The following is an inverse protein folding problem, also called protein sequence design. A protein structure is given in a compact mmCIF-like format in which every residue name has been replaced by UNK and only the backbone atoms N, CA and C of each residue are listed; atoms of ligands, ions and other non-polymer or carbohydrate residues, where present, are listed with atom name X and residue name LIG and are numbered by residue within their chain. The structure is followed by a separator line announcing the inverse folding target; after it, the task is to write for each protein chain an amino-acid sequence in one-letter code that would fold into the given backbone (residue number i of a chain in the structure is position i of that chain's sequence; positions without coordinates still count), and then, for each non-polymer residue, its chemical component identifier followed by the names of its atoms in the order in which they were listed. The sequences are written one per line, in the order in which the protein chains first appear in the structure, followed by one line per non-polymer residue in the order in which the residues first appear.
data_IF_603012355905
#
_entry.id   IF_603012355905
#
_cell.length_a   1.000
_cell.length_b   1.000
_cell.length_c   1.000
_cell.angle_alpha   90.00
_cell.angle_beta   90.00
_cell.angle_gamma   90.00
#
_symmetry.space_group_name_H-M   'P 1'
#
loop_
_entity.id
_entity.type
_entity.pdbx_description
1 polymer ?
#
# COMPACT_ATOMS: atom_id res chain seq x y z
N UNK A 1 -8.11 24.63 -7.63
CA UNK A 1 -7.05 23.94 -7.60
C UNK A 1 -6.94 23.09 -8.60
N UNK A 2 -5.65 23.29 -8.99
CA UNK A 2 -5.80 22.76 -10.83
C UNK A 2 -5.44 21.26 -10.52
N UNK A 3 -6.47 20.55 -11.19
CA UNK A 3 -6.05 19.20 -11.25
C UNK A 3 -5.30 18.82 -12.43
N UNK A 4 -3.83 18.46 -12.56
CA UNK A 4 -2.77 18.63 -13.24
C UNK A 4 -2.91 16.95 -14.26
N UNK A 5 -4.00 16.49 -14.36
CA UNK A 5 -4.02 15.41 -15.77
C UNK A 5 -3.72 14.21 -15.42
N UNK A 6 -2.54 13.99 -14.72
CA UNK A 6 -2.03 13.06 -15.07
C UNK A 6 -1.48 12.39 -13.80
N UNK A 7 -2.19 10.59 -13.49
CA UNK A 7 -1.87 9.77 -12.71
C UNK A 7 -0.61 9.68 -12.05
N UNK A 8 -0.39 9.02 -10.81
CA UNK A 8 1.06 8.83 -10.16
C UNK A 8 0.98 7.08 -11.04
N UNK A 9 2.81 7.06 -11.31
CA UNK A 9 2.74 5.61 -12.24
C UNK A 9 4.24 5.88 -11.24
N UNK A 10 4.48 4.99 -10.08
CA UNK A 10 5.46 4.78 -9.28
C UNK A 10 5.90 3.41 -9.52
N UNK A 11 6.86 3.59 -9.63
CA UNK A 11 8.19 2.41 -10.39
C UNK A 11 8.27 1.68 -9.08
N UNK A 12 8.04 0.50 -8.48
CA UNK A 12 8.50 -0.35 -8.07
C UNK A 12 9.76 -1.17 -7.94
N UNK A 13 11.24 -0.29 -7.28
CA UNK A 13 12.66 -0.84 -8.14
C UNK A 13 12.68 -2.78 -7.66
N UNK A 14 12.42 -2.70 -6.64
CA UNK A 14 12.84 -4.32 -6.19
C UNK A 14 11.59 -5.34 -6.13
N UNK A 15 10.51 -4.86 -6.20
CA UNK A 15 9.35 -6.12 -6.36
C UNK A 15 9.21 -6.65 -4.64
N UNK A 16 9.85 -6.37 -3.97
CA UNK A 16 10.24 -7.16 -2.66
C UNK A 16 9.51 -6.96 -1.55
N UNK A 17 8.80 -7.68 -0.90
CA UNK A 17 8.27 -7.72 0.38
C UNK A 17 8.73 -7.45 1.59
N UNK A 18 10.11 -7.16 1.10
CA UNK A 18 10.61 -7.19 2.11
C UNK A 18 11.40 -5.93 2.44
N UNK A 19 11.13 -4.72 1.53
CA UNK A 19 11.42 -3.67 1.56
C UNK A 19 11.19 -3.18 -0.01
N UNK A 20 11.12 -2.23 -0.39
CA UNK A 20 11.01 -1.48 -2.14
C UNK A 20 11.10 -0.14 -2.02
N UNK A 21 11.44 0.88 -2.74
CA UNK A 21 11.51 1.89 -2.92
C UNK A 21 10.18 2.08 -4.36
N UNK A 22 9.44 3.17 -4.08
CA UNK A 22 8.66 3.45 -5.16
C UNK A 22 8.30 4.97 -5.38
N UNK A 23 9.01 4.57 -7.19
CA UNK A 23 9.61 6.54 -7.23
C UNK A 23 8.58 6.90 -8.30
N UNK A 24 8.07 8.02 -8.14
CA UNK A 24 7.09 8.16 -9.70
C UNK A 24 7.38 8.74 -10.75
N UNK A 25 7.33 8.64 -11.84
CA UNK A 25 7.77 8.59 -13.07
C UNK A 25 8.02 10.00 -13.06
N UNK A 26 7.32 10.59 -12.41
CA UNK A 26 7.76 12.40 -12.42
C UNK A 26 8.35 13.31 -10.95
N UNK A 27 8.48 12.62 -10.29
CA UNK A 27 9.25 12.97 -9.08
C UNK A 27 8.77 13.59 -7.91
N UNK A 28 7.57 13.52 -8.25
CA UNK A 28 6.42 14.00 -7.66
C UNK A 28 5.97 13.14 -6.38
N UNK A 29 6.55 12.15 -5.77
CA UNK A 29 6.90 11.22 -4.56
C UNK A 29 7.60 9.94 -4.56
N UNK A 30 7.90 9.88 -3.45
CA UNK A 30 9.15 9.08 -3.27
C UNK A 30 8.82 8.23 -2.01
N UNK A 31 8.22 7.11 -1.64
CA UNK A 31 7.85 6.55 -0.60
C UNK A 31 8.97 4.96 -1.19
N UNK A 32 9.93 5.03 0.14
CA UNK A 32 10.25 4.27 0.69
C UNK A 32 10.01 3.13 2.00
N UNK A 33 9.80 1.64 1.64
CA UNK A 33 9.50 0.61 2.29
C UNK A 33 10.23 -0.29 2.90
N UNK A 34 10.97 0.13 4.72
CA UNK A 34 12.09 -1.20 4.57
C UNK A 34 12.19 -1.44 6.07
N UNK A 35 12.28 -2.84 6.23
CA UNK A 35 12.22 -3.70 7.97
C UNK A 35 12.89 -2.82 8.58
N UNK A 36 12.60 -2.37 9.71
CA UNK A 36 12.62 -1.33 11.23
C UNK A 36 13.58 -2.31 12.02
N UNK A 37 12.72 -3.27 12.04
CA UNK A 37 12.64 -4.23 13.40
C UNK A 37 12.47 -5.46 13.10
N UNK A 38 13.34 -6.58 13.53
CA UNK A 38 12.59 -8.54 13.22
C UNK A 38 13.66 -8.71 14.06
N UNK A 39 12.95 -9.74 15.15
CA UNK A 39 12.91 -9.89 16.00
C UNK A 39 13.39 -12.08 15.78
N UNK A 40 14.27 -12.42 17.19
CA UNK A 40 14.39 -13.95 16.67
C UNK A 40 13.00 -14.66 16.18
N UNK A 41 11.40 -14.15 16.87
CA UNK A 41 10.88 -14.88 16.80
C UNK A 41 10.09 -14.78 15.45
N UNK A 42 10.44 -14.25 14.95
CA UNK A 42 9.98 -13.89 13.16
C UNK A 42 8.98 -12.81 13.23
N UNK A 43 8.48 -12.07 14.22
CA UNK A 43 7.60 -10.88 14.10
C UNK A 43 8.76 -9.78 13.82
N UNK A 44 8.36 -8.99 12.54
CA UNK A 44 8.52 -7.98 12.09
C UNK A 44 8.12 -6.81 12.01
N UNK A 45 8.51 -5.00 12.17
CA UNK A 45 8.24 -3.95 11.73
C UNK A 45 9.01 -3.37 10.60
N UNK A 46 8.17 -2.58 9.73
CA UNK A 46 7.95 -1.94 8.39
C UNK A 46 7.94 -0.96 8.54
N UNK A 47 8.85 0.10 8.68
CA UNK A 47 8.02 1.45 8.36
C UNK A 47 8.37 2.01 6.80
N UNK A 48 7.08 2.91 5.87
CA UNK A 48 7.16 3.63 5.05
C UNK A 48 7.35 5.16 5.12
N UNK A 49 8.18 5.14 4.45
CA UNK A 49 8.41 7.02 4.99
C UNK A 49 8.58 7.56 3.39
N UNK A 50 8.17 9.20 3.57
CA UNK A 50 8.06 9.50 2.19
C UNK A 50 9.54 10.71 1.93
N UNK A 51 10.30 9.99 1.64
CA UNK A 51 11.79 10.83 1.09
C UNK A 51 11.85 12.10 0.68
N UNK A 52 10.57 12.93 0.41
CA UNK A 52 10.84 14.08 -0.29
C UNK A 52 9.82 14.70 1.13
N UNK A 53 9.57 14.36 1.78
CA UNK A 53 9.05 15.46 3.01
C UNK A 53 9.91 15.81 3.80
N UNK A 54 9.95 16.74 4.24
CA UNK A 54 10.58 17.70 5.07
C UNK A 54 11.51 16.87 6.37
N UNK A 55 10.34 15.77 6.86
CA UNK A 55 10.48 15.16 8.27
C UNK A 55 10.71 13.65 7.74
N UNK A 56 11.81 13.37 6.82
CA UNK A 56 11.61 12.33 5.80
C UNK A 56 12.00 11.04 6.89
N UNK A 57 12.80 11.29 8.18
CA UNK A 57 13.39 10.42 9.12
C UNK A 57 12.05 9.69 9.78
N UNK A 58 10.65 10.72 9.80
CA UNK A 58 9.38 9.93 10.63
C UNK A 58 8.26 9.27 9.33
N UNK A 59 8.26 8.19 9.95
CA UNK A 59 7.26 7.08 8.65
C UNK A 59 5.54 7.92 8.41
N UNK A 60 5.77 7.67 7.25
CA UNK A 60 3.76 7.73 7.39
C UNK A 60 3.27 6.80 7.29
N UNK A 61 3.40 5.40 8.03
CA UNK A 61 3.03 4.00 8.10
C UNK A 61 3.99 3.56 8.88
N UNK A 62 3.56 2.96 9.86
CA UNK A 62 4.35 1.56 10.16
C UNK A 62 3.41 0.23 10.02
N UNK A 63 4.20 -1.25 9.74
CA UNK A 63 2.95 -2.38 9.88
C UNK A 63 4.15 -3.53 10.30
N UNK A 64 3.17 -3.85 11.60
CA UNK A 64 3.49 -4.94 12.71
C UNK A 64 2.89 -6.22 11.92
N UNK A 65 4.25 -7.16 12.12
CA UNK A 65 3.35 -8.38 11.70
C UNK A 65 4.10 -9.14 13.16
N UNK A 66 3.58 -10.61 13.44
CA UNK A 66 4.02 -10.88 14.55
C UNK A 66 4.23 -12.43 13.88
N UNK A 67 4.85 -13.65 14.65
CA UNK A 67 5.65 -14.61 14.34
C UNK A 67 4.91 -15.40 13.33
N UNK A 68 5.57 -16.02 12.34
CA UNK A 68 5.12 -16.39 10.92
C UNK A 68 4.38 -15.13 10.49
N UNK A 69 4.79 -14.42 10.42
CA UNK A 69 4.04 -13.21 9.48
C UNK A 69 2.53 -13.32 9.72
N UNK A 70 2.50 -13.21 11.23
CA UNK A 70 0.62 -13.23 11.45
C UNK A 70 0.76 -11.83 11.32
N UNK A 71 -0.81 -11.33 10.71
CA UNK A 71 -0.77 -9.91 10.87
C UNK A 71 -1.29 -9.26 11.72
N UNK A 72 -0.63 -7.88 12.46
CA UNK A 72 -0.73 -7.32 13.54
C UNK A 72 -1.35 -6.05 13.43
N UNK A 73 -1.01 -4.75 13.86
CA UNK A 73 -1.33 -3.58 13.40
C UNK A 73 -0.68 -2.11 12.09
N UNK A 74 -1.14 -1.76 12.14
CA UNK A 74 -1.27 -0.57 11.43
C UNK A 74 -1.12 0.99 11.46
N UNK A 75 -0.60 1.67 11.55
CA UNK A 75 -0.38 2.37 12.34
C UNK A 75 0.24 3.81 11.02
N UNK A 76 -0.85 4.98 10.56
CA UNK A 76 -0.49 6.05 10.07
C UNK A 76 -0.39 6.62 10.85
N UNK A 77 0.82 7.49 10.45
CA UNK A 77 1.11 8.91 11.07
C UNK A 77 1.21 10.37 10.51
N UNK A 78 0.22 11.05 11.14
CA UNK A 78 0.27 12.52 10.27
C UNK A 78 1.35 13.30 10.31
N UNK A 79 1.54 14.24 9.68
CA UNK A 79 2.37 15.50 9.68
C UNK A 79 2.40 16.27 10.84
N UNK A 80 1.49 16.38 11.74
CA UNK A 80 1.00 17.23 12.84
C UNK A 80 1.83 16.12 13.86
N UNK A 81 2.00 14.46 14.08
CA UNK A 81 2.20 13.54 14.93
C UNK A 81 1.14 12.98 15.64
N UNK A 82 -0.02 13.11 14.95
CA UNK A 82 -1.10 12.36 15.00
C UNK A 82 -1.35 11.02 14.67
N UNK A 83 -1.15 9.98 15.48
CA UNK A 83 -0.99 8.32 15.05
C UNK A 83 -2.21 8.04 15.15
N UNK A 84 -2.81 6.90 13.99
CA UNK A 84 -3.76 6.30 13.89
C UNK A 84 -3.88 4.42 13.91
N UNK A 85 -3.67 3.74 14.74
CA UNK A 85 -3.76 2.24 14.63
C UNK A 85 -4.84 1.66 14.77
N UNK A 86 -4.83 0.89 13.64
CA UNK A 86 -5.73 -0.34 13.71
C UNK A 86 -5.40 -1.69 13.46
N UNK A 87 -5.56 -2.70 14.06
CA UNK A 87 -5.36 -4.01 13.67
C UNK A 87 -5.87 -4.10 11.90
N UNK A 88 -4.50 -4.42 11.01
CA UNK A 88 -4.99 -4.88 10.29
C UNK A 88 -6.09 -6.04 9.61
N UNK A 89 -6.34 -6.75 10.60
CA UNK A 89 -7.16 -7.86 10.17
C UNK A 89 -8.91 -6.90 10.32
N UNK A 90 -9.20 -5.97 11.00
CA UNK A 90 -10.16 -5.28 11.51
C UNK A 90 -10.12 -4.21 10.10
N UNK A 91 -8.93 -3.79 9.80
CA UNK A 91 -8.82 -2.57 8.86
C UNK A 91 -9.23 -3.45 7.32
N UNK A 92 -8.51 -4.20 7.24
CA UNK A 92 -8.64 -4.90 5.48
C UNK A 92 -9.56 -6.38 5.70
N UNK A 93 -11.29 -5.61 6.03
CA UNK A 93 -11.95 -6.97 5.94
C UNK A 93 -12.31 -7.67 4.63
N UNK A 94 -12.17 -9.17 4.91
CA UNK A 94 -12.61 -9.80 3.76
C UNK A 94 -13.86 -10.17 3.15
N UNK A 95 -13.85 -9.50 1.81
CA UNK A 95 -15.34 -9.70 1.18
C UNK A 95 -15.99 -10.75 -0.07
N UNK A 96 -14.52 -11.41 -0.38
CA UNK A 96 -14.41 -12.45 -1.62
C UNK A 96 -13.21 -13.54 -1.49
N UNK A 97 -12.91 -14.11 -0.72
CA UNK A 97 -11.49 -14.70 -0.48
C UNK A 97 -10.64 -13.75 0.25
N UNK A 98 -9.71 -14.28 0.84
CA UNK A 98 -8.03 -13.89 1.15
C UNK A 98 -7.55 -12.96 0.56
N UNK A 99 -7.96 -13.02 -0.89
CA UNK A 99 -7.36 -11.64 -2.03
C UNK A 99 -8.69 -10.77 -2.70
N UNK A 100 -9.10 -10.62 -1.84
CA UNK A 100 -10.45 -9.82 -2.20
C UNK A 100 -10.73 -8.88 -0.59
N UNK A 101 -10.14 -8.16 -0.72
CA UNK A 101 -10.77 -7.18 0.82
C UNK A 101 -11.14 -5.78 0.81
N UNK A 102 -12.31 -5.41 1.08
CA UNK A 102 -12.31 -3.72 1.61
C UNK A 102 -11.57 -3.21 2.47
N UNK A 103 -11.39 -1.91 2.40
CA UNK A 103 -10.68 -1.05 3.13
C UNK A 103 -11.65 0.44 3.47
N UNK A 104 -11.88 0.99 4.95
CA UNK A 104 -12.14 2.67 4.53
C UNK A 104 -10.40 3.28 4.46
N UNK A 105 -10.38 4.35 3.50
CA UNK A 105 -9.43 5.43 3.46
C UNK A 105 -9.16 6.35 4.14
N UNK A 106 -8.54 7.27 4.34
CA UNK A 106 -8.61 8.30 5.12
C UNK A 106 -9.28 9.44 4.45
N UNK A 107 -10.02 9.76 3.55
CA UNK A 107 -11.64 10.04 2.61
C UNK A 107 -12.49 9.67 3.46
N UNK A 108 -12.36 9.18 4.28
CA UNK A 108 -13.51 7.95 5.00
C UNK A 108 -14.18 7.47 3.52
N UNK A 109 -14.07 7.23 2.74
CA UNK A 109 -14.48 6.04 1.46
C UNK A 109 -14.17 4.73 1.59
N UNK A 110 -14.99 3.83 1.31
CA UNK A 110 -14.26 2.79 0.89
C UNK A 110 -13.99 2.02 -0.67
N UNK A 111 -12.60 1.73 -0.47
CA UNK A 111 -12.52 0.63 -1.40
C UNK A 111 -12.34 -0.46 -1.41
N UNK A 112 -12.08 -1.54 -2.40
CA UNK A 112 -11.61 -2.60 -2.47
C UNK A 112 -10.40 -3.47 -3.19
N UNK A 113 -9.42 -4.10 -2.96
CA UNK A 113 -8.44 -5.07 -3.45
C UNK A 113 -8.77 -5.85 -4.00
N UNK A 114 -8.31 -6.03 -5.61
CA UNK A 114 -8.60 -7.80 -5.67
C UNK A 114 -7.18 -8.35 -6.50
N UNK A 115 -6.84 -9.53 -6.40
CA UNK A 115 -5.77 -10.18 -6.89
C UNK A 115 -6.06 -10.77 -8.78
N UNK A 116 -5.63 -10.80 -9.72
CA UNK A 116 -5.61 -10.87 -11.08
C UNK A 116 -7.28 -11.33 -11.45
N UNK A 117 -7.84 -10.37 -11.21
CA UNK A 117 -9.52 -10.23 -11.88
C UNK A 117 -9.71 -9.86 -13.26
N UNK A 118 -8.59 -9.18 -13.04
CA UNK A 118 -8.30 -8.60 -14.78
C UNK A 118 -8.06 -9.63 -15.89
N UNK A 119 -8.70 -9.37 -17.34
CA UNK A 119 -8.31 -10.35 -18.54
C UNK A 119 -6.60 -9.52 -19.09
N UNK A 120 -6.21 -9.08 -18.29
CA UNK A 120 -4.60 -8.18 -18.76
C UNK A 120 -3.97 -9.23 -17.65
N UNK A 121 -2.97 -10.05 -18.29
CA UNK A 121 -2.06 -11.00 -17.81
C UNK A 121 -1.02 -10.48 -17.15
N UNK A 122 -0.75 -9.31 -16.73
CA UNK A 122 0.23 -8.44 -15.84
C UNK A 122 0.06 -7.66 -14.51
N UNK A 123 -1.42 -7.53 -14.78
CA UNK A 123 -2.33 -6.63 -13.55
C UNK A 123 -2.39 -7.74 -12.28
N UNK A 124 -1.48 -7.73 -11.44
CA UNK A 124 -1.31 -8.62 -10.03
C UNK A 124 -2.38 -8.00 -9.47
N UNK A 125 -2.82 -6.85 -8.82
CA UNK A 125 -3.65 -6.23 -7.67
C UNK A 125 -5.14 -4.87 -8.85
N UNK A 126 -5.64 -4.70 -8.41
CA UNK A 126 -6.79 -4.05 -9.03
C UNK A 126 -7.60 -3.42 -7.82
N UNK A 127 -7.65 -1.69 -7.45
CA UNK A 127 -8.27 -1.30 -6.60
C UNK A 127 -9.28 -0.62 -7.24
N UNK A 128 -10.53 -0.46 -6.53
CA UNK A 128 -11.72 -0.13 -7.07
C UNK A 128 -12.64 0.50 -6.20
N UNK A 129 -13.29 1.29 -6.33
CA UNK A 129 -14.07 2.60 -5.48
C UNK A 129 -15.57 1.84 -5.37
N UNK A 130 -16.13 1.90 -4.53
CA UNK A 130 -17.67 1.52 -4.65
C UNK A 130 -18.74 1.42 -5.64
N UNK A 131 -18.28 2.46 -6.77
CA UNK A 131 -18.87 2.68 -7.85
C UNK A 131 -17.88 1.15 -9.13
N UNK A 132 -16.76 0.52 -8.58
CA UNK A 132 -16.27 -0.68 -9.67
C UNK A 132 -15.44 -0.04 -10.62
N UNK A 133 -14.88 1.39 -10.11
CA UNK A 133 -14.02 2.20 -10.92
C UNK A 133 -12.43 2.08 -10.69
N UNK A 134 -11.49 1.54 -11.10
CA UNK A 134 -9.88 1.28 -10.55
C UNK A 134 -9.57 2.49 -10.26
N UNK A 135 -9.19 2.42 -8.54
CA UNK A 135 -8.42 3.91 -8.68
C UNK A 135 -7.26 3.56 -8.24
N UNK A 136 -6.68 2.71 -8.13
CA UNK A 136 -4.99 2.08 -8.10
C UNK A 136 -4.84 0.96 -8.16
N UNK A 137 -3.72 0.67 -9.07
CA UNK A 137 -3.16 -1.05 -9.60
C UNK A 137 -1.82 -0.90 -9.36
N UNK A 138 -1.36 -2.67 -9.52
CA UNK A 138 0.01 -2.61 -9.20
C UNK A 138 0.08 -4.07 -10.45
N UNK A 139 1.51 -3.74 -11.19
CA UNK A 139 1.40 -4.73 -12.23
C UNK A 139 3.17 -4.95 -12.08
N UNK A 140 3.04 -6.54 -12.63
CA UNK A 140 4.40 -7.04 -12.41
C UNK A 140 5.23 -6.95 -13.74
N UNK A 141 4.79 -6.94 -14.73
CA UNK A 141 5.54 -7.46 -16.00
C UNK A 141 6.35 -6.11 -16.44
N UNK A 142 7.40 -6.30 -17.05
CA UNK A 142 9.20 -5.45 -17.08
C UNK A 142 9.12 -4.43 -15.89
N UNK A 143 8.88 -4.20 -15.15
CA UNK A 143 9.00 -3.33 -14.15
C UNK A 143 8.01 -3.24 -13.48
N UNK A 144 8.14 -3.45 -11.93
CA UNK A 144 7.20 -3.40 -10.61
C UNK A 144 6.36 -2.32 -10.91
N UNK A 145 4.94 -1.85 -11.25
CA UNK A 145 4.75 -0.85 -10.91
C UNK A 145 3.35 -1.05 -10.49
N UNK A 146 3.56 0.68 -9.53
CA UNK A 146 1.94 0.99 -8.67
C UNK A 146 1.77 2.29 -9.41
N UNK A 147 0.37 1.95 -9.58
CA UNK A 147 -0.55 3.44 -10.67
C UNK A 147 -1.41 3.57 -9.39
N UNK A 148 -1.59 5.03 -9.53
CA UNK A 148 -2.77 5.36 -8.28
C UNK A 148 -3.48 6.69 -9.59
N UNK A 149 -4.96 6.50 -9.79
CA UNK A 149 -5.34 7.20 -10.85
C UNK A 149 -5.63 8.63 -10.40
N UNK A 150 -5.49 9.56 -11.48
CA UNK A 150 -5.34 11.25 -11.42
C UNK A 150 -6.48 11.78 -10.47
N UNK A 151 -7.42 11.21 -9.73
CA UNK A 151 -8.49 11.97 -9.05
C UNK A 151 -8.01 11.19 -7.31
N UNK A 152 -7.09 10.60 -7.17
CA UNK A 152 -6.72 10.21 -6.09
C UNK A 152 -5.48 10.13 -5.43
N UNK A 153 -4.63 11.27 -6.11
CA UNK A 153 -3.01 11.12 -5.49
C UNK A 153 -2.94 11.59 -3.97
N UNK A 154 -4.37 12.08 -3.52
CA UNK A 154 -4.59 12.48 -2.06
C UNK A 154 -3.93 11.15 -1.16
N UNK A 155 -4.59 9.87 -1.74
CA UNK A 155 -4.50 8.32 -1.41
C UNK A 155 -3.40 7.47 -1.53
N UNK A 156 -2.51 7.97 -2.41
CA UNK A 156 -1.40 7.25 -2.75
C UNK A 156 -0.96 6.77 -1.31
N UNK A 157 -0.85 7.28 -0.34
CA UNK A 157 -0.03 5.96 0.72
C UNK A 157 -1.17 5.83 1.21
N UNK A 158 -1.98 5.78 2.07
CA UNK A 158 -3.43 4.90 1.51
C UNK A 158 -3.52 3.35 0.47
N UNK A 159 -3.26 3.89 -0.20
CA UNK A 159 -3.31 2.40 -1.05
C UNK A 159 -2.01 1.59 -1.35
N UNK A 160 -0.62 2.20 -1.04
CA UNK A 160 0.30 1.86 -0.95
C UNK A 160 0.88 0.74 -0.15
N UNK A 161 0.04 1.75 1.34
CA UNK A 161 -0.04 0.82 2.39
C UNK A 161 -0.70 -0.59 2.32
N UNK A 162 -2.02 -0.40 2.20
CA UNK A 162 -3.00 -1.47 1.96
C UNK A 162 -2.17 -2.58 1.28
N UNK A 163 -1.85 -2.23 -0.29
CA UNK A 163 -1.10 -3.68 -1.25
C UNK A 163 -0.40 -3.66 -0.66
N UNK A 164 0.28 -3.36 -0.07
CA UNK A 164 1.86 -4.08 0.93
C UNK A 164 1.06 -4.68 1.70
N UNK A 165 0.03 -4.78 2.56
CA UNK A 165 -0.55 -5.61 3.33
C UNK A 165 -0.93 -6.85 2.67
N UNK A 166 -1.83 -6.12 1.25
CA UNK A 166 -2.31 -7.54 0.63
C UNK A 166 -1.80 -8.61 0.09
N UNK A 167 -0.17 -8.14 -0.61
CA UNK A 167 0.56 -9.11 -0.79
C UNK A 167 1.44 -9.72 0.05
N UNK A 168 1.44 -9.32 0.86
CA UNK A 168 1.94 -9.96 2.58
C UNK A 168 1.26 -11.06 2.84
N UNK A 169 -0.29 -10.66 2.74
CA UNK A 169 -1.02 -11.52 2.81
C UNK A 169 -1.22 -12.62 1.61
N UNK A 170 -1.49 -12.39 0.82
CA UNK A 170 -1.31 -13.28 -0.60
C UNK A 170 0.03 -14.46 -0.85
N UNK A 171 1.27 -13.29 -0.40
CA UNK A 171 2.29 -14.42 -0.10
C UNK A 171 2.58 -15.62 0.44
N UNK A 172 1.42 -15.90 1.76
CA UNK A 172 1.37 -16.80 2.97
C UNK A 172 0.29 -17.61 2.70
N UNK A 173 -0.93 -17.27 2.15
CA UNK A 173 -2.58 -17.75 2.03
C UNK A 173 -1.84 -18.18 0.70
N UNK A 174 -1.01 -19.48 0.33
CA UNK A 174 -0.93 -19.74 -0.51
C UNK A 174 -1.03 -21.64 -1.09
#
# INVERSE_FOLDING_TARGET
MVKTGIPFMLNDRTGSLSGSEFVDLYDRIYLRVCCTHRDSNGASEYGMYNMLARHHEIPVATFQYGAGGALGNITFISSEGSMRTQAMAAFLVEVGGPRHRKFTASDGREYSWSWRTSTQEDLEWSCVNANGHTVAWYAVSSGHMFGVEEPYPHLAIDFLATLMIMRHIAARNT
#
